data_IF_138888904605
#
_entry.id   IF_138888904605
#
_cell.length_a   1.000
_cell.length_b   1.000
_cell.length_c   1.000
_cell.angle_alpha   90.00
_cell.angle_beta   90.00
_cell.angle_gamma   90.00
#
_symmetry.space_group_name_H-M   'P 1'
#
loop_
_entity.id
_entity.type
_entity.pdbx_description
1 polymer ?
#
# COMPACT_ATOMS: atom_id res chain seq x y z
N UNK A 1 4.70 15.18 1.98
CA UNK A 1 3.94 14.26 1.42
C UNK A 1 4.28 12.90 0.41
N UNK A 2 5.81 12.75 0.74
CA UNK A 2 6.20 12.14 0.20
C UNK A 2 6.04 10.36 0.06
N UNK A 3 5.21 10.00 1.27
CA UNK A 3 4.75 8.59 1.68
C UNK A 3 3.62 8.39 1.21
N UNK A 4 2.87 9.20 0.20
CA UNK A 4 1.28 9.06 -0.02
C UNK A 4 1.28 8.61 -1.84
N UNK A 5 2.65 8.36 -2.18
CA UNK A 5 3.23 8.21 -3.58
C UNK A 5 3.63 7.25 -3.60
N UNK A 6 4.27 5.92 -2.54
CA UNK A 6 5.09 4.86 -2.97
C UNK A 6 3.54 3.49 -2.85
N UNK A 7 4.32 2.84 -3.65
CA UNK A 7 2.97 1.34 -3.64
C UNK A 7 4.14 0.54 -3.20
N UNK A 8 3.06 -0.79 -2.89
CA UNK A 8 4.09 -2.30 -2.13
C UNK A 8 3.72 -3.05 -2.98
N UNK A 9 4.28 -4.16 -2.72
CA UNK A 9 4.38 -5.39 -3.01
C UNK A 9 4.00 -6.37 -2.01
N UNK A 10 2.86 -7.13 -1.66
CA UNK A 10 2.79 -8.23 -1.09
C UNK A 10 2.65 -9.32 -1.40
N UNK A 11 3.77 -10.51 -1.03
CA UNK A 11 4.27 -11.88 -1.30
C UNK A 11 3.22 -12.41 -0.38
N UNK A 12 2.44 -13.18 -0.30
CA UNK A 12 1.23 -14.16 0.48
C UNK A 12 1.83 -15.22 -0.16
N UNK A 13 2.39 -16.04 0.78
CA UNK A 13 2.38 -17.51 0.90
C UNK A 13 1.78 -18.72 1.30
N UNK A 14 0.83 -18.18 2.59
CA UNK A 14 0.14 -18.86 3.08
C UNK A 14 -1.16 -18.32 3.18
N UNK A 15 -1.66 -17.07 2.47
CA UNK A 15 -3.34 -16.66 2.50
C UNK A 15 -3.23 -15.97 3.84
N UNK A 16 -2.51 -15.61 4.44
CA UNK A 16 -2.38 -14.32 5.75
C UNK A 16 -2.93 -13.02 5.12
N UNK A 17 -2.96 -12.62 4.29
CA UNK A 17 -3.06 -11.16 3.95
C UNK A 17 -4.55 -10.90 4.14
N UNK A 18 -4.79 -9.85 5.11
CA UNK A 18 -6.10 -9.15 5.62
C UNK A 18 -6.63 -8.23 4.78
N UNK A 19 -7.56 -8.04 3.97
CA UNK A 19 -8.10 -6.70 3.59
C UNK A 19 -8.70 -5.82 4.72
N UNK A 20 -9.11 -6.52 5.68
CA UNK A 20 -9.94 -5.59 6.51
C UNK A 20 -8.78 -5.26 7.37
N UNK A 21 -7.64 -6.00 7.71
CA UNK A 21 -6.71 -5.53 9.17
C UNK A 21 -6.09 -3.91 7.85
N UNK A 22 -5.96 -3.91 6.57
CA UNK A 22 -5.26 -2.89 5.95
C UNK A 22 -6.07 -2.02 6.15
N UNK A 23 -7.33 -1.95 5.85
CA UNK A 23 -8.29 -0.88 5.94
C UNK A 23 -8.11 -0.81 7.52
N UNK A 24 -8.49 -1.26 8.66
CA UNK A 24 -8.47 -0.35 9.45
C UNK A 24 -6.99 0.30 9.94
N UNK A 25 -5.89 0.11 9.44
CA UNK A 25 -4.37 0.19 9.93
C UNK A 25 -4.79 1.75 9.18
N UNK A 26 -5.24 1.58 7.99
CA UNK A 26 -5.04 2.88 7.06
C UNK A 26 -5.84 3.92 7.83
N UNK A 27 -7.28 3.36 8.37
CA UNK A 27 -7.97 4.55 8.75
C UNK A 27 -7.50 4.80 10.20
N UNK A 28 -7.53 4.10 10.86
CA UNK A 28 -6.38 4.90 12.10
C UNK A 28 -5.23 5.55 11.65
N UNK A 29 -4.40 5.45 10.99
CA UNK A 29 -3.20 6.67 10.60
C UNK A 29 -3.99 7.16 10.12
N UNK A 30 -4.69 7.92 9.15
CA UNK A 30 -5.33 9.41 8.94
C UNK A 30 -6.24 9.36 9.98
N UNK A 31 -6.61 9.15 11.19
CA UNK A 31 -7.19 9.82 12.23
C UNK A 31 -6.01 10.22 13.08
N UNK A 32 -5.24 9.42 13.24
CA UNK A 32 -3.84 9.99 14.01
C UNK A 32 -3.15 10.99 13.24
N UNK A 33 -3.32 10.72 12.04
CA UNK A 33 -2.78 11.93 11.47
C UNK A 33 -3.56 13.57 11.15
N UNK A 34 -4.99 13.26 11.15
CA UNK A 34 -5.90 14.69 10.87
C UNK A 34 -5.55 14.96 12.50
N UNK A 35 -5.66 14.53 13.41
CA UNK A 35 -5.80 14.90 14.89
C UNK A 35 -4.06 15.45 15.28
N UNK A 36 -3.09 15.22 14.43
CA UNK A 36 -2.00 15.85 14.53
C UNK A 36 -1.77 17.15 13.95
N UNK A 37 -1.73 18.42 14.45
CA UNK A 37 -1.65 19.42 14.28
C UNK A 37 -0.34 19.98 13.17
N UNK A 38 -0.20 18.81 12.42
CA UNK A 38 1.04 18.52 10.97
C UNK A 38 -0.03 19.56 9.85
N UNK A 39 -0.86 19.27 9.69
CA UNK A 39 -1.65 19.98 8.81
C UNK A 39 -1.81 21.51 8.65
N UNK A 40 -1.24 22.34 8.02
CA UNK A 40 -1.90 23.83 8.06
C UNK A 40 -3.25 23.30 7.02
N UNK A 41 -4.25 24.58 7.28
CA UNK A 41 -5.49 24.36 7.12
C UNK A 41 -5.53 23.74 5.52
N UNK A 42 -4.93 24.73 4.37
CA UNK A 42 -4.47 25.00 3.15
C UNK A 42 -3.93 23.33 2.83
N UNK A 43 -3.63 22.04 3.33
CA UNK A 43 -3.15 21.24 2.74
C UNK A 43 -3.84 19.93 3.34
N UNK A 44 -4.91 20.34 4.57
CA UNK A 44 -5.92 19.34 4.54
C UNK A 44 -7.05 18.71 3.52
N UNK A 45 -7.83 19.61 2.84
CA UNK A 45 -8.53 19.44 2.23
C UNK A 45 -7.93 18.68 1.03
N UNK A 46 -6.64 18.81 0.30
CA UNK A 46 -5.94 17.87 -0.78
C UNK A 46 -5.42 16.58 0.16
N UNK A 47 -5.33 16.68 1.26
CA UNK A 47 -4.81 15.67 2.13
C UNK A 47 -6.08 14.29 2.09
N UNK A 48 -7.35 15.09 2.34
CA UNK A 48 -8.57 14.42 2.79
C UNK A 48 -8.94 13.55 1.92
N UNK A 49 -8.86 14.01 0.76
CA UNK A 49 -9.61 13.82 -0.64
C UNK A 49 -8.56 12.45 -0.76
N UNK A 50 -7.32 12.34 -1.07
CA UNK A 50 -6.35 11.45 -1.31
C UNK A 50 -6.04 10.76 -0.05
N UNK A 51 -6.31 10.64 1.03
CA UNK A 51 -6.30 9.85 2.44
C UNK A 51 -7.67 9.55 2.58
N UNK A 52 -7.78 8.13 1.37
CA UNK A 52 -9.44 7.20 1.95
C UNK A 52 -8.32 5.90 2.13
N UNK A 53 -8.71 5.35 2.99
CA UNK A 53 -8.06 3.66 3.44
C UNK A 53 -8.15 2.83 2.31
N UNK A 54 -9.54 3.15 1.37
CA UNK A 54 -9.71 2.67 0.20
C UNK A 54 -8.17 2.72 -0.99
N UNK A 55 -7.45 4.29 -1.34
CA UNK A 55 -6.50 4.26 -1.58
C UNK A 55 -5.43 3.76 -1.44
N UNK A 56 -4.97 3.09 -0.06
CA UNK A 56 -3.70 2.10 0.11
C UNK A 56 -4.38 0.87 -0.06
N UNK A 57 -5.25 0.26 0.29
CA UNK A 57 -5.16 -0.71 -0.43
C UNK A 57 -5.10 -0.89 -2.27
N UNK A 58 -5.39 -0.11 -2.97
CA UNK A 58 -4.99 0.16 -3.99
C UNK A 58 -3.75 0.67 -4.37
N UNK A 59 -3.16 0.60 -3.63
CA UNK A 59 -1.47 1.03 -3.60
C UNK A 59 -0.68 -0.20 -3.63
N UNK A 60 -1.53 -1.23 -3.16
CA UNK A 60 -0.28 -2.93 -2.40
C UNK A 60 -0.94 -3.73 -4.00
N UNK A 61 0.24 -4.25 -4.74
CA UNK A 61 0.12 -5.30 -5.48
C UNK A 61 0.32 -6.45 -5.00
N UNK A 62 -0.67 -7.12 -4.75
CA UNK A 62 -0.56 -8.62 -3.99
C UNK A 62 -0.58 -10.08 -4.88
N UNK A 63 0.31 -11.01 -4.49
CA UNK A 63 0.66 -11.96 -5.37
C UNK A 63 0.51 -12.77 -4.36
N UNK A 64 -0.25 -13.82 -4.65
CA UNK A 64 -0.56 -15.42 -3.55
C UNK A 64 0.11 -16.20 -5.05
N UNK A 65 1.29 -17.27 -4.02
CA UNK A 65 1.24 -18.52 -4.66
C UNK A 65 1.12 -19.64 -3.64
N UNK A 66 1.02 -20.72 -4.23
CA UNK A 66 0.70 -22.24 -3.59
C UNK A 66 1.50 -23.15 -3.87
N UNK A 67 3.38 -22.66 -4.51
CA UNK A 67 4.15 -23.60 -5.01
C UNK A 67 5.60 -22.16 -4.56
N UNK A 68 6.97 -22.84 -4.38
CA UNK A 68 7.47 -22.72 -4.16
C UNK A 68 8.16 -22.26 -5.79
N UNK A 69 7.88 -23.26 -6.46
CA UNK A 69 8.10 -23.25 -7.99
C UNK A 69 7.61 -21.76 -8.56
N UNK A 70 6.51 -21.35 -7.60
CA UNK A 70 5.74 -20.18 -8.52
C UNK A 70 6.25 -18.88 -7.92
N UNK A 71 6.58 -19.00 -6.29
CA UNK A 71 7.47 -17.99 -5.66
C UNK A 71 8.59 -17.61 -6.36
N UNK A 72 9.25 -18.71 -7.23
CA UNK A 72 10.97 -18.56 -7.53
C UNK A 72 10.81 -17.47 -8.77
N UNK A 73 9.28 -18.43 -9.70
CA UNK A 73 9.34 -17.54 -10.95
C UNK A 73 9.15 -16.09 -10.74
N UNK A 74 7.86 -15.50 -9.55
CA UNK A 74 7.92 -14.36 -9.41
C UNK A 74 9.43 -12.85 -8.84
N UNK A 75 9.94 -14.14 -8.35
CA UNK A 75 11.45 -13.47 -7.42
C UNK A 75 12.46 -13.06 -8.85
N UNK A 76 12.03 -13.91 -9.52
CA UNK A 76 13.06 -13.86 -10.85
C UNK A 76 12.74 -12.51 -12.13
N UNK A 77 11.24 -12.30 -12.00
CA UNK A 77 10.53 -11.35 -12.76
C UNK A 77 10.37 -10.23 -12.48
N UNK A 78 10.73 -9.90 -10.62
CA UNK A 78 10.37 -9.18 -9.81
C UNK A 78 10.86 -7.50 -10.33
N UNK A 79 12.37 -7.87 -10.94
CA UNK A 79 13.30 -6.82 -11.07
C UNK A 79 12.23 -5.82 -12.50
N UNK A 80 12.03 -6.76 -13.36
CA UNK A 80 11.62 -6.15 -14.34
C UNK A 80 10.14 -5.54 -13.82
N UNK A 81 9.37 -6.00 -13.15
CA UNK A 81 7.91 -5.81 -12.62
C UNK A 81 7.85 -4.59 -12.17
N UNK A 82 9.27 -4.37 -11.27
CA UNK A 82 9.33 -2.76 -10.80
C UNK A 82 9.95 -1.70 -11.70
N UNK A 83 10.46 -2.04 -12.66
CA UNK A 83 11.34 -1.58 -13.75
C UNK A 83 10.01 -0.71 -14.72
N UNK A 84 9.12 -1.70 -14.96
CA UNK A 84 7.57 -1.01 -15.57
C UNK A 84 6.94 -0.33 -14.49
N UNK A 85 7.01 -0.55 -13.26
CA UNK A 85 5.65 0.43 -12.11
C UNK A 85 6.61 0.87 -10.98
N UNK A 86 7.50 1.90 -11.61
CA UNK A 86 8.28 2.79 -11.13
C UNK A 86 7.46 3.67 -9.63
N UNK A 87 6.72 3.43 -9.14
CA UNK A 87 6.39 4.01 -8.06
C UNK A 87 5.88 3.06 -6.83
N UNK A 88 6.52 1.24 -7.48
CA UNK A 88 6.67 0.37 -6.53
C UNK A 88 7.86 1.09 -5.75
#
# INVERSE_FOLDING_TARGET
MRWLRGKAIYIDTEGSFMVECVFQIAKACIEDLLESRVFQQQDYQACRERMQPKTFLTNIFYFRFCSYTEQIALINDLEKFITENRDV
#
